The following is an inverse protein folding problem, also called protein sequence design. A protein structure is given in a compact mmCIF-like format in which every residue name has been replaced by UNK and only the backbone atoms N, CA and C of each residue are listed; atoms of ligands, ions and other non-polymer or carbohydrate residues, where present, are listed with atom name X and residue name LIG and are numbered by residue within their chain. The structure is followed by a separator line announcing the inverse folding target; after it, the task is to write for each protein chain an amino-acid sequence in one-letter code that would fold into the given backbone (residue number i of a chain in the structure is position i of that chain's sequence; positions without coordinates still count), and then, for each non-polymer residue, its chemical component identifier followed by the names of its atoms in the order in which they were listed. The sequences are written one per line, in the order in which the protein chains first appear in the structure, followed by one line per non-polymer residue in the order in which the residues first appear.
data_IF_062785219767
#
_entry.id   IF_062785219767
#
_cell.length_a   1.000
_cell.length_b   1.000
_cell.length_c   1.000
_cell.angle_alpha   90.00
_cell.angle_beta   90.00
_cell.angle_gamma   90.00
#
_symmetry.space_group_name_H-M   'P 1'
#
loop_
_entity.id
_entity.type
_entity.pdbx_description
1 polymer ?
#
# COMPACT_ATOMS: atom_id res chain seq x y z
N UNK A 1 21.40 -0.08 8.77
CA UNK A 1 20.06 -0.80 7.79
C UNK A 1 19.58 -1.48 9.01
N UNK A 2 18.32 -1.02 8.78
CA UNK A 2 17.40 -2.07 9.27
C UNK A 2 17.23 -2.95 8.69
N UNK A 3 17.48 -4.36 8.93
CA UNK A 3 16.75 -5.51 8.72
C UNK A 3 15.40 -5.74 7.82
N UNK A 4 15.27 -5.66 6.11
CA UNK A 4 14.29 -5.88 5.83
C UNK A 4 13.10 -6.73 6.00
N UNK A 5 13.20 -7.90 6.77
CA UNK A 5 12.80 -8.89 7.68
C UNK A 5 12.22 -7.93 8.85
N UNK A 6 12.94 -7.35 9.29
CA UNK A 6 12.40 -6.67 10.55
C UNK A 6 11.48 -5.06 10.47
N UNK A 7 11.70 -5.11 9.03
CA UNK A 7 10.48 -3.79 8.43
C UNK A 7 9.24 -4.91 8.07
N UNK A 8 9.28 -6.28 7.33
CA UNK A 8 8.11 -6.58 7.57
C UNK A 8 6.87 -7.56 8.54
N UNK A 9 8.44 -7.58 9.36
CA UNK A 9 7.85 -8.53 10.50
C UNK A 9 6.57 -7.26 11.30
N UNK A 10 7.48 -6.06 11.35
CA UNK A 10 6.97 -4.67 11.92
C UNK A 10 5.78 -4.50 11.31
N UNK A 11 5.53 -4.30 10.14
CA UNK A 11 3.93 -4.07 9.04
C UNK A 11 3.31 -5.62 9.30
N UNK A 12 3.90 -6.67 9.68
CA UNK A 12 2.61 -7.76 10.01
C UNK A 12 2.06 -7.30 11.41
N UNK A 13 2.93 -6.88 12.30
CA UNK A 13 1.98 -6.59 13.32
C UNK A 13 1.05 -5.04 12.93
N UNK A 14 1.37 -4.38 12.34
CA UNK A 14 0.53 -3.01 12.07
C UNK A 14 -0.86 -3.41 10.99
N UNK A 15 -0.80 -4.43 10.43
CA UNK A 15 -1.66 -4.96 9.11
C UNK A 15 -3.25 -5.72 10.56
N UNK A 16 -2.26 -6.10 11.55
CA UNK A 16 -3.31 -7.07 12.43
C UNK A 16 -3.56 -6.07 14.14
N UNK A 17 -2.92 -5.20 14.38
CA UNK A 17 -2.89 -4.35 15.44
C UNK A 17 -3.99 -3.61 15.16
N UNK A 18 -5.73 -4.00 15.90
CA UNK A 18 -6.49 -2.85 16.11
C UNK A 18 -6.36 -1.63 16.87
N UNK A 19 -5.12 -1.91 17.61
CA UNK A 19 -4.95 -0.58 18.20
C UNK A 19 -3.88 0.78 17.36
N UNK A 20 -3.63 0.16 16.77
CA UNK A 20 -2.58 1.00 15.59
C UNK A 20 -3.32 1.92 14.78
N UNK A 21 -4.07 3.15 15.44
CA UNK A 21 -4.68 4.10 14.83
C UNK A 21 -3.82 5.50 14.19
N UNK A 22 -2.36 4.96 13.97
CA UNK A 22 -1.70 5.44 13.42
C UNK A 22 -0.09 5.41 13.34
N UNK A 23 0.54 4.61 12.39
CA UNK A 23 1.99 3.88 12.66
C UNK A 23 2.75 5.03 11.74
N UNK A 24 4.11 4.82 12.07
CA UNK A 24 4.84 5.66 11.09
C UNK A 24 5.05 4.19 9.58
N UNK A 25 5.01 5.60 8.75
CA UNK A 25 5.20 5.19 7.17
C UNK A 25 6.28 3.86 6.84
N UNK A 26 6.35 2.72 6.66
CA UNK A 26 7.20 2.07 6.27
C UNK A 26 7.66 2.28 4.75
N UNK A 27 9.00 2.78 4.59
CA UNK A 27 9.29 2.13 3.29
C UNK A 27 10.10 1.12 3.11
N UNK A 28 9.76 0.36 1.96
CA UNK A 28 10.72 -0.74 1.75
C UNK A 28 10.85 -0.27 0.10
N UNK A 29 12.19 -0.94 -0.01
CA UNK A 29 12.91 -1.31 -1.67
C UNK A 29 12.77 -2.33 -1.91
N UNK A 30 12.71 -1.64 -3.36
CA UNK A 30 13.13 -3.79 -4.25
C UNK A 30 13.54 -3.23 -4.96
N UNK A 31 14.24 -4.19 -6.25
CA UNK A 31 14.66 -3.85 -7.65
C UNK A 31 14.02 -4.71 -8.59
N UNK A 32 13.22 -4.37 -8.84
CA UNK A 32 12.40 -4.29 -10.14
C UNK A 32 12.58 -5.60 -10.86
N UNK A 33 11.48 -6.50 -11.16
CA UNK A 33 12.11 -8.01 -11.06
C UNK A 33 12.86 -8.61 -13.06
N UNK A 34 12.13 -7.47 -13.92
CA UNK A 34 12.68 -7.58 -15.07
C UNK A 34 13.56 -6.52 -15.80
N UNK A 35 13.58 -5.40 -14.34
CA UNK A 35 14.59 -4.05 -15.13
C UNK A 35 15.85 -3.59 -14.02
N UNK A 36 16.82 -4.16 -13.64
CA UNK A 36 17.92 -4.29 -12.80
C UNK A 36 18.31 -2.87 -12.50
N UNK A 37 18.01 -1.99 -13.51
CA UNK A 37 18.17 -0.47 -12.58
C UNK A 37 16.90 0.44 -12.33
N UNK A 38 15.84 -0.08 -12.77
CA UNK A 38 14.74 0.44 -11.56
C UNK A 38 14.41 0.11 -10.16
N UNK A 39 14.65 0.95 -9.37
CA UNK A 39 14.14 0.37 -7.72
C UNK A 39 12.55 0.95 -7.31
N UNK A 40 12.21 0.13 -6.97
CA UNK A 40 10.24 0.08 -6.67
C UNK A 40 10.56 0.79 -4.85
N UNK A 41 9.83 1.66 -4.92
CA UNK A 41 10.22 1.91 -3.28
C UNK A 41 8.30 2.28 -3.30
N UNK A 42 8.15 1.39 -2.12
CA UNK A 42 6.83 1.28 -1.71
C UNK A 42 6.52 1.83 -0.42
N UNK A 43 5.48 2.59 0.09
CA UNK A 43 5.14 3.20 1.32
C UNK A 43 4.18 2.65 1.85
N UNK A 44 3.43 2.13 2.73
CA UNK A 44 2.65 1.28 3.20
C UNK A 44 2.04 2.62 4.76
N UNK A 45 1.01 3.00 4.42
CA UNK A 45 0.82 3.88 5.63
C UNK A 45 -0.91 3.51 6.51
N UNK A 46 -1.45 3.32 7.39
CA UNK A 46 -2.50 3.34 8.09
C UNK A 46 -3.66 4.20 8.15
N UNK A 47 -5.01 4.57 8.14
CA UNK A 47 -5.62 5.32 8.49
C UNK A 47 -7.19 5.22 8.77
N UNK A 48 -8.09 6.00 9.43
CA UNK A 48 -9.26 5.51 9.80
C UNK A 48 -9.64 6.11 8.15
N UNK A 49 -10.60 5.32 7.67
CA UNK A 49 -11.46 5.53 6.07
C UNK A 49 -12.04 7.10 6.45
N UNK A 50 -12.89 6.94 7.39
CA UNK A 50 -13.99 8.12 7.68
C UNK A 50 -12.69 9.73 7.68
N UNK A 51 -11.89 9.72 8.31
CA UNK A 51 -11.03 10.87 7.81
C UNK A 51 -10.22 10.64 6.25
N UNK A 52 -9.99 9.56 6.11
CA UNK A 52 -8.77 9.39 4.48
C UNK A 52 -10.22 9.81 3.83
N UNK A 53 -11.23 9.72 3.53
CA UNK A 53 -12.58 9.44 2.65
C UNK A 53 -13.30 10.92 2.64
N UNK A 54 -12.97 11.71 4.15
CA UNK A 54 -14.00 12.90 4.48
C UNK A 54 -15.58 12.43 4.65
N UNK A 55 -16.20 11.35 4.48
CA UNK A 55 -16.61 10.55 5.05
C UNK A 55 -17.13 10.14 6.40
N UNK A 56 -17.93 11.33 7.28
CA UNK A 56 -18.34 10.79 8.52
C UNK A 56 -18.97 9.56 9.01
N UNK A 57 -19.80 9.38 8.28
CA UNK A 57 -21.00 8.74 8.21
C UNK A 57 -20.74 6.94 8.30
N UNK A 58 -19.21 6.89 7.19
CA UNK A 58 -18.26 5.82 7.26
C UNK A 58 -18.35 5.03 8.62
N UNK A 59 -18.72 3.59 8.75
CA UNK A 59 -18.45 2.83 9.76
C UNK A 59 -16.78 2.72 10.26
N UNK A 60 -16.34 2.57 11.52
CA UNK A 60 -15.07 3.23 12.17
C UNK A 60 -13.99 2.16 11.32
N UNK A 61 -13.93 1.84 10.40
CA UNK A 61 -13.06 0.81 10.06
C UNK A 61 -11.90 1.59 8.98
N UNK A 62 -10.97 0.70 9.64
CA UNK A 62 -9.31 1.57 8.59
C UNK A 62 -9.27 1.01 7.42
N UNK A 63 -8.13 1.94 6.89
CA UNK A 63 -7.90 1.71 5.57
C UNK A 63 -6.19 1.76 4.88
N UNK A 64 -5.81 0.49 4.75
CA UNK A 64 -4.12 0.88 4.50
C UNK A 64 -4.09 1.13 2.99
N UNK A 65 -3.30 2.69 2.61
CA UNK A 65 -2.74 3.47 1.48
C UNK A 65 -1.56 2.65 1.37
N UNK A 66 -1.46 2.43 0.14
CA UNK A 66 -0.24 1.73 -0.51
C UNK A 66 0.57 2.32 -1.34
N UNK A 67 1.45 2.98 -1.73
CA UNK A 67 1.90 3.91 -2.41
C UNK A 67 3.19 3.36 -2.72
N UNK A 68 3.33 3.55 -4.41
CA UNK A 68 4.61 2.63 -4.84
C UNK A 68 4.79 3.81 -5.92
N UNK A 69 6.47 4.38 -5.76
CA UNK A 69 7.27 4.66 -7.15
C UNK A 69 7.85 3.99 -7.40
N UNK A 70 8.29 4.19 -8.75
CA UNK A 70 9.49 3.62 -9.50
C UNK A 70 10.39 4.30 -10.08
N UNK A 71 11.88 4.27 -9.66
CA UNK A 71 13.13 5.13 -9.98
C UNK A 71 13.88 4.47 -10.78
N UNK A 72 14.70 5.25 -11.76
CA UNK A 72 15.89 4.67 -12.51
C UNK A 72 16.85 5.15 -12.03
N UNK A 73 17.74 4.32 -11.53
CA UNK A 73 18.94 4.10 -10.87
C UNK A 73 19.84 4.76 -11.47
N UNK A 74 20.29 4.64 -12.96
CA UNK A 74 21.17 5.23 -13.96
C UNK A 74 20.91 6.74 -13.97
N UNK A 75 20.00 7.15 -14.03
CA UNK A 75 19.20 8.41 -14.59
C UNK A 75 19.31 9.26 -13.35
N UNK A 76 18.54 8.50 -11.93
CA UNK A 76 18.16 9.26 -11.05
C UNK A 76 16.50 10.15 -10.96
N UNK A 77 16.10 9.39 -11.66
CA UNK A 77 14.64 9.75 -12.24
C UNK A 77 13.25 9.23 -11.99
N UNK A 78 12.45 9.74 -11.11
CA UNK A 78 11.10 8.69 -11.23
C UNK A 78 10.75 8.48 -12.37
N UNK A 79 10.31 7.06 -12.71
CA UNK A 79 9.49 6.22 -13.85
C UNK A 79 7.97 6.13 -13.58
N UNK A 80 7.41 5.88 -14.73
CA UNK A 80 6.21 5.67 -14.77
C UNK A 80 6.17 3.59 -14.00
N UNK A 81 5.41 3.47 -12.81
CA UNK A 81 5.20 2.77 -11.82
C UNK A 81 4.25 1.75 -12.51
N UNK A 82 5.59 0.32 -12.46
CA UNK A 82 4.44 -0.81 -13.82
C UNK A 82 3.66 -0.99 -12.03
N UNK A 83 2.37 -1.43 -12.92
CA UNK A 83 1.85 -2.16 -11.41
C UNK A 83 1.81 -3.62 -11.29
N UNK A 84 2.21 -4.13 -12.06
CA UNK A 84 2.23 -6.03 -12.18
C UNK A 84 3.45 -6.25 -10.97
N UNK A 85 4.45 -5.60 -10.72
CA UNK A 85 5.56 -5.75 -9.64
C UNK A 85 4.88 -5.39 -8.68
N UNK A 86 4.72 -4.22 -8.53
CA UNK A 86 3.65 -3.11 -7.85
C UNK A 86 2.53 -4.45 -6.33
N UNK A 87 1.73 -5.07 -7.43
CA UNK A 87 1.15 -5.93 -6.93
C UNK A 87 1.80 -7.19 -6.38
N UNK A 88 2.73 -7.77 -7.03
CA UNK A 88 3.49 -8.88 -6.35
C UNK A 88 4.05 -8.69 -4.77
N UNK A 89 4.63 -7.18 -5.33
CA UNK A 89 4.82 -6.61 -3.64
C UNK A 89 4.01 -6.86 -2.27
N UNK A 90 2.86 -6.39 -2.64
CA UNK A 90 1.45 -6.01 -2.21
C UNK A 90 1.39 -8.02 -1.50
N UNK A 91 1.14 -8.22 -2.33
CA UNK A 91 0.88 -10.18 -2.23
C UNK A 91 2.33 -10.74 -1.11
N UNK A 92 3.47 -10.67 -1.64
CA UNK A 92 4.48 -11.27 -0.60
C UNK A 92 4.76 -9.81 0.68
N UNK A 93 4.15 -8.82 1.05
CA UNK A 93 4.55 -8.54 2.05
C UNK A 93 2.81 -8.33 2.91
N UNK A 94 2.18 -8.40 2.47
CA UNK A 94 0.58 -8.28 3.30
C UNK A 94 -0.50 -9.56 2.73
N UNK A 95 0.03 -10.66 2.37
CA UNK A 95 -0.74 -12.12 1.47
C UNK A 95 -1.34 -11.13 0.58
N UNK A 96 -1.69 -12.37 -0.14
CA UNK A 96 -2.75 -12.75 -1.62
C UNK A 96 -3.96 -12.17 -1.10
N UNK A 97 -4.50 -12.09 -0.31
CA UNK A 97 -5.88 -11.46 -0.05
C UNK A 97 -6.37 -10.15 0.09
N UNK A 98 -4.91 -9.39 0.89
CA UNK A 98 -4.75 -7.79 0.93
C UNK A 98 -4.63 -7.87 -0.85
N UNK A 99 -3.95 -8.56 -1.97
CA UNK A 99 -3.58 -8.19 -3.07
C UNK A 99 -4.81 -8.15 -4.03
N UNK A 100 -5.79 -8.73 -3.59
CA UNK A 100 -6.87 -9.30 -4.46
C UNK A 100 -8.02 -7.97 -4.12
N UNK A 101 -7.67 -7.30 -2.93
CA UNK A 101 -8.69 -6.75 -2.23
C UNK A 101 -8.45 -5.18 -2.36
N UNK A 102 -6.98 -4.97 -2.97
CA UNK A 102 -6.62 -3.61 -3.09
C UNK A 102 -7.63 -3.28 -4.99
N UNK A 103 -7.89 -1.88 -4.35
CA UNK A 103 -8.53 -0.56 -5.35
C UNK A 103 -7.67 0.06 -6.14
N UNK A 104 -7.59 0.68 -7.06
CA UNK A 104 -7.03 1.45 -7.86
C UNK A 104 -8.17 2.53 -7.04
N UNK A 105 -6.77 3.63 -6.54
CA UNK A 105 -7.01 4.97 -6.44
C UNK A 105 -6.53 6.09 -6.97
N UNK A 106 -6.92 6.03 -8.17
CA UNK A 106 -6.59 7.60 -9.06
C UNK A 106 -7.17 8.63 -9.09
N UNK A 107 -7.36 8.81 -7.45
CA UNK A 107 -8.22 10.47 -7.50
C UNK A 107 -6.70 11.17 -6.92
N UNK A 108 -5.48 11.06 -6.83
CA UNK A 108 -3.85 11.34 -6.85
C UNK A 108 -3.36 11.45 -8.00
N UNK A 109 -4.12 11.65 -8.96
CA UNK A 109 -2.79 10.49 -10.70
C UNK A 109 -1.94 12.23 -11.22
N UNK A 110 -1.98 13.28 -10.46
CA UNK A 110 -0.79 13.97 -10.61
C UNK A 110 0.56 13.54 -10.66
N UNK A 111 1.03 12.51 -9.80
CA UNK A 111 2.06 12.51 -9.82
C UNK A 111 2.15 10.71 -10.75
N UNK A 112 3.42 10.83 -10.70
CA UNK A 112 4.34 8.88 -10.82
C UNK A 112 4.00 8.21 -10.41
N UNK A 113 3.09 8.24 -8.86
CA UNK A 113 3.08 7.34 -7.89
C UNK A 113 1.59 6.19 -8.44
N UNK A 114 1.98 5.32 -8.25
CA UNK A 114 1.00 4.38 -7.84
C UNK A 114 0.16 4.23 -6.34
N UNK A 115 -1.45 4.20 -6.08
CA UNK A 115 -2.03 4.00 -5.17
C UNK A 115 -2.75 3.24 -4.82
N UNK A 116 -2.92 2.63 -4.04
CA UNK A 116 -3.40 1.23 -3.86
C UNK A 116 -4.15 1.54 -2.51
N UNK A 117 -5.49 1.49 -2.56
CA UNK A 117 -6.21 0.83 -0.93
C UNK A 117 -6.79 0.07 -0.67
N UNK A 118 -6.96 -0.87 0.74
CA UNK A 118 -6.97 -1.96 0.90
C UNK A 118 -8.03 -1.30 2.38
N UNK A 119 -9.25 -1.97 2.07
CA UNK A 119 -9.88 -1.83 2.99
C UNK A 119 -9.60 -2.95 4.25
N UNK A 120 -9.96 -2.35 5.78
CA UNK A 120 -9.72 -3.58 6.72
C UNK A 120 -10.80 -3.36 7.60
N UNK A 121 -11.50 -4.59 7.93
CA UNK A 121 -12.63 -4.43 8.91
C UNK A 121 -11.86 -4.26 10.32
N UNK A 122 -12.91 -4.00 11.43
CA UNK A 122 -12.85 -4.35 12.98
C UNK A 122 -11.69 -5.01 13.56
N UNK A 123 -11.86 -6.47 12.80
CA UNK A 123 -10.41 -7.54 13.23
C UNK A 123 -8.99 -8.03 12.03
N UNK A 124 -8.96 -6.83 11.45
CA UNK A 124 -8.12 -6.35 10.80
C UNK A 124 -7.78 -7.20 9.26
N UNK A 125 -9.03 -7.41 8.76
CA UNK A 125 -9.36 -8.36 7.71
C UNK A 125 -9.55 -7.69 6.80
N UNK A 126 -8.82 -8.00 5.24
CA UNK A 126 -9.28 -7.14 3.85
C UNK A 126 -10.66 -7.08 3.68
N UNK A 127 -11.06 -6.48 3.28
CA UNK A 127 -12.55 -6.24 2.92
C UNK A 127 -12.37 -5.93 1.10
N UNK A 128 -13.25 -7.01 0.75
CA UNK A 128 -13.16 -6.62 -0.72
C UNK A 128 -14.48 -5.16 -1.30
N UNK A 129 -14.06 -4.31 -1.60
CA UNK A 129 -14.65 -3.25 -2.05
C UNK A 129 -15.92 -4.15 -3.05
N UNK A 130 -17.23 -4.02 -2.29
CA UNK A 130 -18.21 -4.27 -3.21
C UNK A 130 -18.21 -3.05 -4.27
N UNK A 131 -18.02 -3.25 -5.54
CA UNK A 131 -18.09 -2.71 -6.18
C UNK A 131 -19.51 -1.73 -6.43
N UNK A 132 -19.56 -0.77 -5.78
CA UNK A 132 -20.80 0.31 -5.89
C UNK A 132 -21.19 0.69 -7.18
N UNK A 133 -22.18 -0.68 -7.56
CA UNK A 133 -22.21 -0.28 -9.21
C UNK A 133 -23.59 1.10 -8.51
N UNK A 134 -22.81 2.16 -8.89
CA UNK A 134 -23.55 3.43 -9.47
C UNK A 134 -23.96 3.70 -11.10
#
# INVERSE_FOLDING_TARGET
MTNAKAQIAAWQHIANDPSAAYQDPVQIRGIHPMKENIEIKLLITRERADKFMDAPDLEPFDVLIVSATCWDREIGEQVETDITPFLAHIDRLLSTEHALTSVDYSHMSDTPTAYRLIFVDSDQRPVRAQAVQG
#
